data_IF_675664885686
#
_entry.id   IF_675664885686
#
_cell.length_a   1.000
_cell.length_b   1.000
_cell.length_c   1.000
_cell.angle_alpha   90.00
_cell.angle_beta   90.00
_cell.angle_gamma   90.00
#
_symmetry.space_group_name_H-M   'P 1'
#
loop_
_entity.id
_entity.type
_entity.pdbx_description
1 polymer ?
#
# COMPACT_ATOMS: atom_id res chain seq x y z
N UNK A 1 -10.33 31.56 -6.81
CA UNK A 1 -11.52 32.23 -5.85
C UNK A 1 -11.68 32.57 -4.29
N UNK A 2 -12.84 32.95 -3.98
CA UNK A 2 -13.28 32.48 -2.45
C UNK A 2 -13.91 31.52 -1.79
N UNK A 3 -15.01 31.19 -3.41
CA UNK A 3 -15.81 30.10 -3.24
C UNK A 3 -15.45 28.85 -3.49
N UNK A 4 -15.32 28.03 -2.91
CA UNK A 4 -14.49 26.57 -2.15
C UNK A 4 -14.95 25.63 -3.64
N UNK A 5 -16.19 25.61 -4.04
CA UNK A 5 -16.95 25.19 -4.95
C UNK A 5 -16.06 25.63 -6.22
N UNK A 6 -15.88 26.54 -6.51
CA UNK A 6 -15.70 26.99 -7.84
C UNK A 6 -13.79 26.81 -8.08
N UNK A 7 -13.32 26.71 -6.96
CA UNK A 7 -11.52 25.90 -7.05
C UNK A 7 -11.57 24.28 -6.90
N UNK A 8 -12.65 23.57 -6.10
CA UNK A 8 -12.65 22.25 -6.55
C UNK A 8 -12.93 21.81 -8.13
N UNK A 9 -14.05 22.73 -8.70
CA UNK A 9 -13.94 22.57 -10.66
C UNK A 9 -12.91 22.64 -11.17
N UNK A 10 -12.51 24.01 -10.33
CA UNK A 10 -11.17 24.50 -11.77
C UNK A 10 -10.09 23.09 -11.57
N UNK A 11 -9.97 22.90 -10.21
CA UNK A 11 -9.29 21.11 -9.78
C UNK A 11 -9.27 20.23 -10.68
N UNK A 12 -10.65 20.10 -10.44
CA UNK A 12 -11.34 18.74 -11.10
C UNK A 12 -10.71 18.67 -12.81
N UNK A 13 -11.28 19.86 -13.25
CA UNK A 13 -11.19 20.09 -14.63
C UNK A 13 -9.84 20.39 -15.49
N UNK A 14 -8.65 20.82 -14.40
CA UNK A 14 -7.59 20.69 -14.73
C UNK A 14 -6.75 19.51 -14.90
N UNK A 15 -6.84 18.88 -14.02
CA UNK A 15 -6.62 17.25 -13.55
C UNK A 15 -6.94 16.32 -15.23
N UNK A 16 -8.58 16.67 -15.34
CA UNK A 16 -9.30 16.07 -16.60
C UNK A 16 -8.02 17.02 -17.84
N UNK A 17 -8.17 17.57 -17.98
CA UNK A 17 -7.36 18.52 -19.34
C UNK A 17 -5.77 17.80 -18.96
N UNK A 18 -4.79 17.58 -18.18
CA UNK A 18 -3.68 16.65 -17.93
C UNK A 18 -3.72 15.52 -18.89
N UNK A 19 -4.72 14.88 -18.42
CA UNK A 19 -5.30 13.62 -18.98
C UNK A 19 -5.25 13.48 -20.55
N UNK A 20 -6.17 14.15 -20.36
CA UNK A 20 -6.75 14.46 -22.14
C UNK A 20 -6.14 14.96 -23.28
N UNK A 21 -5.53 15.80 -22.79
CA UNK A 21 -4.20 16.83 -23.53
C UNK A 21 -2.98 16.71 -23.18
N UNK A 22 -2.58 16.14 -22.72
CA UNK A 22 -1.15 15.95 -21.89
C UNK A 22 0.44 16.59 -23.00
N UNK A 23 -0.25 16.63 -23.88
CA UNK A 23 0.93 17.56 -24.79
C UNK A 23 1.22 18.79 -24.82
N UNK A 24 -0.13 19.57 -24.40
CA UNK A 24 -0.35 21.05 -23.92
C UNK A 24 -0.52 21.36 -22.31
N UNK A 25 -0.94 20.28 -21.82
CA UNK A 25 -1.47 20.58 -20.20
C UNK A 25 -0.61 19.96 -19.29
N UNK A 26 0.06 18.87 -19.89
CA UNK A 26 1.03 17.95 -18.35
C UNK A 26 2.34 18.55 -18.47
N UNK A 27 2.37 19.46 -17.82
CA UNK A 27 3.67 20.46 -17.81
C UNK A 27 4.01 20.98 -16.18
N UNK A 28 5.05 21.53 -15.86
CA UNK A 28 5.30 21.85 -14.12
C UNK A 28 4.13 23.03 -14.44
N UNK A 29 4.18 24.02 -15.36
CA UNK A 29 2.82 25.31 -15.27
C UNK A 29 1.82 25.36 -15.20
N UNK A 30 1.66 23.92 -14.93
CA UNK A 30 0.18 24.08 -14.75
C UNK A 30 0.41 22.86 -13.36
N UNK A 31 0.71 21.82 -13.14
CA UNK A 31 0.91 20.58 -12.16
C UNK A 31 1.25 21.46 -10.82
N UNK A 32 1.93 22.91 -10.87
CA UNK A 32 1.79 23.50 -9.96
C UNK A 32 0.53 23.76 -8.74
N UNK A 33 -0.66 24.01 -9.58
CA UNK A 33 -2.00 24.20 -8.95
C UNK A 33 -2.11 23.08 -8.34
N UNK A 34 -2.14 21.91 -8.86
CA UNK A 34 -2.38 20.41 -7.97
C UNK A 34 -1.73 20.53 -6.54
N UNK A 35 -0.18 20.66 -6.83
CA UNK A 35 0.54 20.67 -5.84
C UNK A 35 0.28 21.81 -4.97
N UNK A 36 -0.15 23.12 -5.18
CA UNK A 36 -0.17 24.15 -4.05
C UNK A 36 -1.79 23.85 -3.53
N UNK A 37 -2.71 23.27 -4.53
CA UNK A 37 -4.41 23.29 -4.08
C UNK A 37 -4.43 22.06 -2.82
N UNK A 38 -3.53 21.29 -2.75
CA UNK A 38 -3.53 20.09 -1.87
C UNK A 38 -3.08 20.81 -0.36
N UNK A 39 -2.62 21.96 -0.65
CA UNK A 39 -2.78 22.25 1.12
C UNK A 39 -4.25 23.55 0.98
N UNK A 40 -4.74 23.57 0.24
CA UNK A 40 -6.35 24.30 0.38
C UNK A 40 -6.94 23.96 2.11
N UNK A 41 -7.93 24.98 2.60
CA UNK A 41 -8.40 24.65 3.77
C UNK A 41 -9.45 23.82 3.38
N UNK A 42 -9.85 23.73 2.38
CA UNK A 42 -11.36 22.77 1.91
C UNK A 42 -10.86 21.60 1.77
N UNK A 43 -11.28 20.56 2.27
CA UNK A 43 -11.39 18.87 2.05
C UNK A 43 -11.43 18.83 0.27
N UNK A 44 -12.70 19.16 0.00
CA UNK A 44 -13.30 18.77 -1.58
C UNK A 44 -12.02 19.30 -2.36
N UNK A 45 -11.62 20.54 -1.94
CA UNK A 45 -10.25 20.93 -2.98
C UNK A 45 -9.48 20.01 -3.38
N UNK A 46 -9.03 19.51 -1.84
CA UNK A 46 -7.70 18.68 -1.74
C UNK A 46 -8.23 17.93 -2.56
N UNK A 47 -9.03 16.90 -2.05
CA UNK A 47 -9.43 15.87 -2.68
C UNK A 47 -9.85 15.57 -4.17
N UNK A 48 -10.23 16.60 -4.74
CA UNK A 48 -10.02 17.08 -6.27
C UNK A 48 -8.53 16.72 -7.21
N UNK A 49 -7.65 17.87 -6.05
CA UNK A 49 -6.20 17.29 -6.18
C UNK A 49 -6.13 16.00 -6.19
N UNK A 50 -6.15 15.15 -5.50
CA UNK A 50 -6.04 13.85 -5.27
C UNK A 50 -6.21 12.67 -6.61
N UNK A 51 -7.68 12.73 -6.45
CA UNK A 51 -8.42 12.32 -7.61
C UNK A 51 -7.80 12.30 -9.25
N UNK A 52 -7.79 13.70 -9.25
CA UNK A 52 -7.04 13.91 -10.69
C UNK A 52 -5.63 13.68 -10.78
N UNK A 53 -4.54 13.58 -9.85
CA UNK A 53 -3.24 12.45 -10.14
C UNK A 53 -3.21 11.37 -9.48
N UNK A 54 -4.58 10.58 -9.17
CA UNK A 54 -4.82 9.26 -9.16
C UNK A 54 -5.05 9.18 -10.94
N UNK A 55 -5.99 9.88 -11.28
CA UNK A 55 -5.96 9.86 -12.92
C UNK A 55 -4.70 10.03 -13.86
N UNK A 56 -3.59 10.83 -13.18
CA UNK A 56 -2.43 11.02 -14.19
C UNK A 56 -1.80 10.04 -14.30
N UNK A 57 -1.17 9.57 -12.67
CA UNK A 57 -0.23 7.97 -12.01
C UNK A 57 -0.71 7.01 -13.02
N UNK A 58 -1.98 7.01 -12.82
CA UNK A 58 -2.81 5.42 -13.21
C UNK A 58 -2.44 5.13 -15.01
N UNK A 59 -1.75 6.03 -15.57
CA UNK A 59 -1.52 5.85 -16.90
C UNK A 59 0.07 6.13 -17.37
N UNK A 60 0.79 4.88 -17.32
CA UNK A 60 2.10 4.49 -17.24
C UNK A 60 3.16 5.47 -18.37
N UNK A 61 2.10 6.48 -19.71
CA UNK A 61 2.72 6.80 -20.86
C UNK A 61 3.14 8.62 -20.27
N UNK A 62 2.07 8.59 -19.00
CA UNK A 62 2.09 10.22 -18.39
C UNK A 62 3.15 10.28 -17.58
N UNK A 63 3.75 9.12 -16.77
CA UNK A 63 4.58 9.11 -15.31
C UNK A 63 6.32 9.46 -15.71
N UNK A 64 6.47 9.66 -17.06
CA UNK A 64 7.99 10.93 -17.08
C UNK A 64 7.75 11.97 -16.81
N UNK A 65 6.16 12.32 -17.34
CA UNK A 65 6.43 14.11 -17.23
C UNK A 65 6.06 14.61 -15.16
N UNK A 66 5.69 13.42 -14.46
CA UNK A 66 5.68 13.69 -12.99
C UNK A 66 6.34 13.93 -12.24
N UNK A 67 7.55 13.10 -12.51
CA UNK A 67 8.99 12.11 -12.00
C UNK A 67 9.57 13.96 -10.92
N UNK A 68 9.45 15.18 -11.11
CA UNK A 68 9.91 16.43 -10.64
C UNK A 68 8.33 16.69 -9.64
N UNK A 69 7.35 16.30 -10.33
CA UNK A 69 6.05 16.56 -9.19
C UNK A 69 6.26 15.99 -8.28
N UNK A 70 6.11 14.86 -8.45
CA UNK A 70 6.37 13.48 -6.78
C UNK A 70 7.97 13.92 -6.12
N UNK A 71 8.89 13.86 -6.46
CA UNK A 71 10.40 14.35 -5.63
C UNK A 71 9.77 15.60 -5.19
N UNK A 72 9.08 16.90 -5.54
CA UNK A 72 8.72 18.20 -4.76
C UNK A 72 7.67 17.45 -3.82
N UNK A 73 6.54 17.04 -4.22
CA UNK A 73 5.38 16.96 -3.39
C UNK A 73 4.77 15.68 -2.28
N UNK A 74 6.29 14.62 -2.75
CA UNK A 74 6.10 13.26 -2.12
C UNK A 74 5.97 13.68 -0.21
N UNK A 75 6.70 14.41 0.24
CA UNK A 75 6.17 14.66 1.72
C UNK A 75 4.93 15.34 1.86
N UNK A 76 4.14 15.64 1.40
CA UNK A 76 2.89 16.80 1.30
C UNK A 76 1.99 15.16 0.92
N UNK A 77 2.45 14.70 -0.45
CA UNK A 77 1.35 13.27 -0.12
C UNK A 77 1.19 12.54 0.94
N UNK A 78 2.71 12.03 1.54
CA UNK A 78 2.38 11.27 2.98
C UNK A 78 1.71 11.97 3.78
N UNK A 79 1.99 13.17 4.37
CA UNK A 79 0.93 14.08 5.07
C UNK A 79 -0.25 13.84 4.98
N UNK A 80 -1.11 13.82 3.82
CA UNK A 80 -2.17 13.69 3.52
C UNK A 80 -3.15 12.31 3.94
N UNK A 81 -1.82 11.46 4.34
CA UNK A 81 -2.59 10.37 4.78
C UNK A 81 -3.37 10.52 6.56
N UNK A 82 -3.17 11.40 6.74
CA UNK A 82 -3.00 12.26 8.04
C UNK A 82 -4.04 13.49 8.05
N UNK A 83 -4.87 13.44 7.03
CA UNK A 83 -5.96 14.70 6.66
C UNK A 83 -6.84 14.43 7.84
N UNK A 84 -7.53 15.43 8.35
CA UNK A 84 -8.65 15.58 9.46
C UNK A 84 -9.49 15.07 8.09
N UNK A 85 -10.03 14.82 7.18
CA UNK A 85 -11.10 14.36 6.19
C UNK A 85 -10.38 13.13 6.23
N UNK A 86 -11.66 12.16 6.10
CA UNK A 86 -11.54 10.93 6.16
C UNK A 86 -11.33 10.29 4.76
N UNK A 87 -12.28 10.99 3.69
CA UNK A 87 -12.03 11.10 2.06
C UNK A 87 -10.62 11.25 1.56
N UNK A 88 -10.19 11.98 2.20
CA UNK A 88 -9.05 12.82 1.71
C UNK A 88 -7.50 11.93 2.13
N UNK A 89 -7.61 11.43 3.66
CA UNK A 89 -6.98 10.56 3.46
C UNK A 89 -6.63 8.89 3.15
N UNK A 90 -7.68 8.51 2.84
CA UNK A 90 -8.08 7.42 2.02
C UNK A 90 -7.54 7.84 0.25
N UNK A 91 -8.09 8.23 0.07
CA UNK A 91 -7.46 8.73 -1.43
C UNK A 91 -6.43 9.34 -1.22
N UNK A 92 -5.96 9.77 -0.52
CA UNK A 92 -4.02 10.31 -0.39
C UNK A 92 -3.51 8.94 -0.22
N UNK A 93 -4.04 7.67 0.30
CA UNK A 93 -3.12 6.59 0.86
C UNK A 93 -3.15 5.53 -0.36
N UNK A 94 -4.35 5.37 -1.23
CA UNK A 94 -4.88 4.99 -2.54
C UNK A 94 -3.55 5.51 -3.66
N UNK A 95 -3.27 6.88 -3.53
CA UNK A 95 -2.34 7.46 -4.53
C UNK A 95 -0.85 6.94 -4.30
N UNK A 96 -0.70 6.96 -3.39
CA UNK A 96 1.19 6.54 -2.54
C UNK A 96 0.74 5.11 -2.92
N UNK A 97 -0.26 4.16 -2.60
CA UNK A 97 -0.16 2.74 -3.49
C UNK A 97 0.24 2.52 -4.65
N UNK A 98 -0.73 3.84 -5.59
CA UNK A 98 -0.83 3.43 -6.54
C UNK A 98 0.56 3.95 -7.15
N UNK A 99 1.41 5.21 -6.94
CA UNK A 99 2.91 5.76 -6.49
C UNK A 99 3.79 4.68 -6.58
N UNK A 100 3.80 3.71 -5.34
CA UNK A 100 4.23 2.52 -5.09
C UNK A 100 4.26 1.80 -6.15
N UNK A 101 3.21 1.31 -6.59
CA UNK A 101 3.31 0.07 -8.02
C UNK A 101 3.82 0.91 -9.45
N UNK A 102 3.53 2.05 -9.46
CA UNK A 102 3.73 2.13 -10.78
C UNK A 102 5.02 2.86 -10.93
N UNK A 103 5.86 3.58 -10.12
CA UNK A 103 7.29 4.33 -10.20
C UNK A 103 7.90 3.06 -8.80
N UNK A 104 8.97 2.61 -9.42
CA UNK A 104 9.98 2.38 -8.44
C UNK A 104 11.04 3.04 -7.85
N UNK A 105 11.51 3.40 -6.86
CA UNK A 105 12.51 3.75 -6.02
C UNK A 105 11.68 5.65 -5.42
N UNK A 106 10.75 5.96 -5.74
CA UNK A 106 9.81 7.04 -5.20
C UNK A 106 9.77 7.22 -4.30
N UNK A 107 8.88 5.61 -3.22
CA UNK A 107 8.63 5.81 -1.45
C UNK A 107 9.99 4.97 -1.23
N UNK A 108 10.87 5.45 -0.19
CA UNK A 108 11.87 5.07 0.52
C UNK A 108 11.19 4.02 1.61
N UNK A 109 12.21 3.19 2.36
CA UNK A 109 11.87 2.38 3.32
C UNK A 109 11.31 3.28 4.52
N UNK A 110 11.96 4.59 4.57
CA UNK A 110 11.10 5.40 5.91
C UNK A 110 10.13 5.72 5.59
N UNK A 111 9.68 5.85 4.24
CA UNK A 111 8.28 6.55 4.32
C UNK A 111 7.04 5.07 4.00
N UNK A 112 7.64 4.54 3.94
CA UNK A 112 7.04 2.46 4.19
C UNK A 112 6.87 2.43 5.87
N UNK A 113 7.66 3.02 6.94
CA UNK A 113 8.12 2.53 8.16
C UNK A 113 6.77 4.09 8.36
N UNK A 114 6.28 5.44 7.75
CA UNK A 114 5.22 6.02 8.28
C UNK A 114 3.74 5.57 7.70
N UNK A 115 3.46 4.92 6.28
CA UNK A 115 2.50 4.25 5.91
C UNK A 115 1.73 3.20 6.62
N UNK A 116 2.89 2.47 6.43
CA UNK A 116 2.27 0.36 6.73
C UNK A 116 1.74 0.45 8.44
N UNK A 117 2.19 1.70 9.37
CA UNK A 117 1.42 1.47 10.79
C UNK A 117 -0.32 1.74 10.38
N UNK A 118 -0.81 2.02 9.18
CA UNK A 118 -2.21 2.61 8.97
C UNK A 118 -2.87 1.31 8.69
N UNK A 119 -2.18 0.06 8.63
CA UNK A 119 -2.84 -1.18 8.78
C UNK A 119 -3.98 -1.43 10.44
N UNK A 120 -3.34 -0.86 11.15
CA UNK A 120 -4.22 -0.77 12.50
C UNK A 120 -5.04 0.56 12.45
N UNK A 121 -5.61 1.15 11.28
CA UNK A 121 -6.37 2.26 11.96
C UNK A 121 -8.01 1.98 12.01
N UNK A 122 -8.44 2.38 12.88
CA UNK A 122 -10.15 2.12 13.30
C UNK A 122 -10.64 2.77 12.37
N UNK A 123 -10.23 3.35 11.25
CA UNK A 123 -10.77 3.71 10.04
C UNK A 123 -10.46 2.49 8.99
N UNK A 124 -11.38 1.53 9.11
CA UNK A 124 -11.44 0.60 7.97
C UNK A 124 -10.98 0.96 6.44
N UNK A 125 -11.89 1.42 5.96
CA UNK A 125 -11.16 2.00 4.04
C UNK A 125 -9.72 2.34 4.18
N UNK A 126 -9.07 2.84 5.53
CA UNK A 126 -7.56 3.72 5.19
C UNK A 126 -7.25 2.27 5.71
N UNK A 127 -7.30 1.72 6.70
CA UNK A 127 -6.63 0.10 6.93
C UNK A 127 -6.46 -0.98 5.59
N UNK A 128 -7.70 -0.79 5.10
CA UNK A 128 -7.67 -2.07 3.65
C UNK A 128 -6.70 -1.40 3.16
N UNK A 129 -6.99 -0.06 2.61
CA UNK A 129 -5.65 0.42 0.89
C UNK A 129 -4.51 0.44 1.75
N UNK A 130 -3.79 0.45 3.14
CA UNK A 130 -3.02 0.26 3.66
C UNK A 130 -2.22 -1.18 3.82
N UNK A 131 -3.09 -2.41 3.69
CA UNK A 131 -3.24 -3.58 3.58
C UNK A 131 -2.64 -3.80 2.35
N UNK A 132 -3.21 -3.43 1.34
CA UNK A 132 -3.16 -3.38 -0.27
C UNK A 132 -1.72 -3.42 -0.41
N UNK A 133 -1.00 -1.93 -0.02
CA UNK A 133 0.16 -1.86 0.34
C UNK A 133 1.22 -2.79 1.07
N UNK A 134 0.74 -3.00 2.50
CA UNK A 134 1.52 -4.14 2.46
C UNK A 134 1.98 -5.71 2.73
N UNK A 135 0.72 -6.04 1.48
CA UNK A 135 0.59 -7.24 0.71
C UNK A 135 1.40 -6.69 -0.47
N UNK A 136 1.34 -5.92 -1.43
CA UNK A 136 2.11 -5.72 -2.46
C UNK A 136 3.84 -5.62 -1.88
N UNK A 137 4.02 -5.11 -1.17
CA UNK A 137 5.33 -4.74 -0.90
C UNK A 137 6.22 -5.42 -0.25
N UNK A 138 5.34 -5.97 0.81
CA UNK A 138 5.88 -7.24 2.18
C UNK A 138 5.60 -8.76 1.98
N UNK A 139 4.39 -8.71 1.94
CA UNK A 139 4.57 -10.45 1.56
C UNK A 139 4.47 -10.82 0.25
N UNK A 140 3.90 -10.09 -0.98
CA UNK A 140 4.20 -10.49 -2.24
C UNK A 140 5.31 -10.90 -2.26
N UNK A 141 6.70 -9.54 -2.13
CA UNK A 141 7.80 -9.59 -2.31
C UNK A 141 8.92 -10.93 -1.77
N UNK A 142 7.92 -11.05 -0.73
CA UNK A 142 8.81 -12.01 0.28
C UNK A 142 9.02 -13.97 -0.60
N UNK A 143 8.10 -14.20 -1.69
CA UNK A 143 7.84 -14.88 -2.00
C UNK A 143 9.10 -15.45 -3.46
N UNK A 144 10.09 -16.35 -2.87
CA UNK A 144 10.87 -16.84 -4.20
C UNK A 144 10.63 -16.96 -5.57
N UNK A 145 11.68 -16.09 -6.23
CA UNK A 145 11.40 -16.32 -7.76
C UNK A 145 10.89 -17.56 -8.52
N UNK A 146 9.73 -18.29 -9.40
CA UNK A 146 10.46 -18.95 -9.85
C UNK A 146 10.77 -19.88 -10.39
N UNK A 147 11.99 -19.19 -10.59
CA UNK A 147 12.97 -19.76 -11.48
C UNK A 147 14.13 -20.35 -10.83
N UNK A 148 13.93 -21.00 -9.59
CA UNK A 148 14.74 -21.78 -8.63
C UNK A 148 14.05 -23.29 -8.44
N UNK A 149 12.64 -22.96 -8.92
CA UNK A 149 12.05 -24.14 -8.60
C UNK A 149 12.08 -25.65 -9.84
N UNK A 150 13.68 -26.16 -10.37
CA UNK A 150 13.89 -26.88 -11.42
C UNK A 150 13.30 -28.52 -10.61
N UNK A 151 13.03 -28.51 -9.77
CA UNK A 151 13.25 -30.20 -8.77
C UNK A 151 11.30 -30.13 -7.95
N UNK A 152 11.19 -29.61 -7.47
CA UNK A 152 9.79 -29.00 -6.62
C UNK A 152 8.53 -29.67 -7.06
N UNK A 153 7.45 -30.43 -6.84
CA UNK A 153 6.17 -30.66 -6.81
C UNK A 153 5.53 -28.57 -6.88
N UNK A 154 4.69 -29.05 -7.83
CA UNK A 154 3.61 -27.35 -8.11
C UNK A 154 3.33 -27.22 -6.74
N UNK A 155 2.57 -28.12 -5.63
CA UNK A 155 2.02 -28.14 -4.21
C UNK A 155 3.42 -27.34 -3.29
N UNK A 156 4.22 -28.20 -3.43
CA UNK A 156 5.39 -27.85 -2.14
C UNK A 156 5.80 -26.44 -2.82
N UNK A 157 5.94 -26.78 -3.94
CA UNK A 157 6.49 -25.13 -4.34
C UNK A 157 5.11 -23.88 -3.83
N UNK A 158 3.46 -24.06 -3.91
CA UNK A 158 3.26 -23.40 -3.66
C UNK A 158 3.03 -23.20 -1.62
N UNK A 159 2.79 -24.43 -1.16
CA UNK A 159 3.32 -24.31 0.64
C UNK A 159 4.51 -23.60 0.62
N UNK A 160 5.53 -23.43 0.05
CA UNK A 160 6.85 -23.10 0.53
C UNK A 160 6.39 -21.34 0.32
N UNK A 161 5.85 -20.89 -0.78
CA UNK A 161 5.58 -19.42 -0.76
C UNK A 161 4.64 -18.71 0.26
N UNK A 162 3.57 -19.69 0.87
CA UNK A 162 2.46 -19.29 1.32
C UNK A 162 3.21 -18.92 3.07
N UNK A 163 4.20 -20.37 3.02
CA UNK A 163 4.95 -20.09 4.65
C UNK A 163 6.13 -18.98 4.59
N UNK A 164 6.49 -18.23 3.51
CA UNK A 164 7.74 -17.33 3.06
C UNK A 164 6.67 -16.01 3.65
N UNK A 165 5.62 -15.74 2.51
CA UNK A 165 4.29 -14.76 2.96
C UNK A 165 4.45 -14.78 4.27
N UNK A 166 3.74 -16.41 5.05
CA UNK A 166 3.41 -15.73 5.99
C UNK A 166 4.64 -15.78 7.01
N UNK A 167 5.76 -16.32 7.12
CA UNK A 167 6.73 -15.15 8.23
C UNK A 167 7.13 -14.17 7.72
N UNK A 168 6.93 -13.04 6.40
CA UNK A 168 6.97 -11.66 6.28
C UNK A 168 5.84 -11.11 6.77
N UNK A 169 4.90 -11.74 7.35
CA UNK A 169 3.64 -10.84 7.74
C UNK A 169 3.58 -10.74 9.11
N UNK A 170 4.48 -12.29 10.14
CA UNK A 170 4.64 -12.73 11.14
C UNK A 170 5.85 -11.55 11.69
N UNK A 171 6.87 -11.18 11.18
CA UNK A 171 7.98 -10.69 10.97
C UNK A 171 7.45 -9.46 10.80
N UNK A 172 6.53 -8.62 10.20
CA UNK A 172 6.11 -7.15 10.16
C UNK A 172 5.21 -6.65 11.79
N UNK A 173 4.67 -8.28 11.58
CA UNK A 173 3.61 -8.13 13.01
C UNK A 173 4.14 -7.59 14.38
N UNK A 174 5.94 -8.46 14.26
CA UNK A 174 6.43 -8.63 15.71
C UNK A 174 7.35 -7.22 15.79
N UNK A 175 7.59 -6.53 14.33
CA UNK A 175 8.72 -5.47 14.25
C UNK A 175 7.41 -3.96 14.69
N UNK A 176 6.42 -4.21 14.71
CA UNK A 176 5.60 -3.48 14.68
C UNK A 176 5.30 -2.73 15.91
N UNK A 177 4.98 -3.36 16.73
CA UNK A 177 5.09 -3.33 18.31
C UNK A 177 3.50 -2.34 18.55
N UNK A 178 2.65 -2.49 17.79
CA UNK A 178 1.83 -1.37 17.58
C UNK A 178 0.55 -1.72 18.05
N UNK A 179 -0.10 -3.35 18.06
CA UNK A 179 -1.39 -3.75 18.90
C UNK A 179 -0.61 -5.15 19.77
N UNK A 180 -0.99 -5.46 20.14
CA UNK A 180 -1.08 -6.87 21.16
C UNK A 180 -2.22 -8.16 21.01
N UNK A 181 -2.91 -7.54 19.62
CA UNK A 181 -4.08 -8.39 18.81
C UNK A 181 -3.52 -8.17 17.58
N UNK A 182 -3.81 -9.64 16.90
CA UNK A 182 -3.67 -9.75 14.89
C UNK A 182 -4.69 -9.22 14.59
N UNK A 183 -6.08 -8.79 15.33
CA UNK A 183 -7.58 -8.62 14.57
C UNK A 183 -7.19 -7.58 13.43
N UNK A 184 -6.87 -6.45 14.04
CA UNK A 184 -6.51 -5.16 12.87
C UNK A 184 -5.95 -5.20 11.36
N UNK A 185 -4.61 -6.07 11.90
CA UNK A 185 -4.28 -6.71 10.90
C UNK A 185 -4.73 -7.28 9.91
N UNK A 186 -4.90 -8.32 10.08
CA UNK A 186 -5.92 -9.71 9.22
C UNK A 186 -6.97 -8.77 8.79
N UNK A 187 -7.98 -8.05 9.55
CA UNK A 187 -8.96 -7.11 9.17
C UNK A 187 -8.48 -6.63 7.84
N UNK A 188 -7.75 -5.69 7.94
CA UNK A 188 -6.93 -4.73 7.12
C UNK A 188 -6.60 -5.21 5.49
N UNK A 189 -6.41 -6.66 5.77
CA UNK A 189 -5.32 -7.85 4.50
C UNK A 189 -6.73 -9.13 3.86
N UNK A 190 -8.05 -8.46 4.59
CA UNK A 190 -8.98 -9.64 4.37
C UNK A 190 -9.46 -9.82 3.34
N UNK A 191 -9.02 -8.70 2.39
CA UNK A 191 -9.68 -8.20 0.69
C UNK A 191 -8.43 -8.79 -0.15
N UNK A 192 -7.46 -8.00 0.29
CA UNK A 192 -6.18 -8.39 -0.97
C UNK A 192 -5.80 -9.65 -0.57
N UNK A 193 -5.14 -10.36 0.89
CA UNK A 193 -4.48 -11.19 1.09
C UNK A 193 -5.65 -12.62 2.02
N UNK A 194 -6.75 -12.36 0.91
CA UNK A 194 -7.69 -13.87 1.61
C UNK A 194 -7.46 -14.73 1.29
N UNK A 195 -6.55 -15.18 0.50
CA UNK A 195 -5.96 -16.28 0.04
C UNK A 195 -5.01 -16.81 0.92
N UNK A 196 -4.25 -16.48 1.37
CA UNK A 196 -3.05 -16.63 2.26
C UNK A 196 -3.72 -16.75 3.50
N UNK A 197 -4.80 -15.77 3.96
CA UNK A 197 -5.25 -15.77 5.44
C UNK A 197 -6.17 -16.91 5.64
N UNK A 198 -6.79 -17.33 4.37
CA UNK A 198 -7.68 -18.24 4.50
C UNK A 198 -7.51 -19.74 4.03
N UNK A 199 -5.54 -19.96 4.24
CA UNK A 199 -5.12 -20.92 3.68
C UNK A 199 -5.01 -22.15 5.18
N UNK A 200 -6.22 -22.64 5.34
CA UNK A 200 -6.23 -23.04 6.69
C UNK A 200 -5.56 -24.60 6.70
N UNK A 201 -5.53 -25.25 6.11
CA UNK A 201 -4.99 -26.27 5.52
C UNK A 201 -3.22 -26.50 5.80
N UNK A 202 -2.69 -25.17 5.21
CA UNK A 202 -1.45 -25.09 5.28
C UNK A 202 -0.78 -24.64 6.24
N UNK A 203 -1.83 -23.79 7.04
CA UNK A 203 -1.52 -23.41 8.54
C UNK A 203 -1.46 -24.18 9.44
N UNK A 204 -2.59 -25.16 9.51
CA UNK A 204 -2.56 -26.23 10.39
C UNK A 204 -1.25 -26.79 9.96
N UNK A 205 -1.42 -27.34 9.01
CA UNK A 205 -0.16 -28.35 8.43
C UNK A 205 1.38 -27.63 9.27
N UNK A 206 1.74 -26.51 8.91
CA UNK A 206 2.93 -25.74 9.64
C UNK A 206 3.16 -25.69 11.11
N UNK A 207 1.76 -25.57 11.90
CA UNK A 207 2.06 -25.80 13.27
C UNK A 207 2.15 -27.10 13.53
N UNK A 208 1.57 -28.13 13.23
CA UNK A 208 2.16 -29.45 13.46
C UNK A 208 3.44 -29.88 13.32
N UNK A 209 4.10 -29.47 11.91
CA UNK A 209 5.25 -30.16 11.42
C UNK A 209 6.33 -29.63 12.38
N UNK A 210 6.52 -29.13 13.05
CA UNK A 210 7.85 -28.33 14.05
C UNK A 210 7.28 -29.06 15.55
N UNK A 211 6.46 -30.12 15.57
CA UNK A 211 6.70 -31.29 16.63
C UNK A 211 7.58 -32.08 16.80
N UNK A 212 8.44 -32.56 15.57
CA UNK A 212 8.70 -33.37 15.21
C UNK A 212 10.08 -33.63 14.82
N UNK A 213 10.71 -32.18 14.82
CA UNK A 213 11.96 -32.31 14.02
C UNK A 213 12.44 -31.06 13.89
N UNK A 214 14.02 -30.58 14.83
CA UNK A 214 14.52 -29.00 15.40
C UNK A 214 15.28 -28.82 14.16
N UNK A 215 15.78 -29.55 13.45
CA UNK A 215 17.07 -29.65 12.43
C UNK A 215 17.00 -29.04 10.97
N UNK A 216 15.59 -29.06 10.52
CA UNK A 216 15.54 -27.65 9.49
C UNK A 216 14.51 -26.36 10.03
N UNK A 217 15.51 -25.83 9.82
CA UNK A 217 15.64 -24.43 10.34
C UNK A 217 14.16 -23.32 9.34
N UNK A 218 13.34 -24.14 8.65
CA UNK A 218 12.34 -23.48 8.20
C UNK A 218 10.99 -23.52 8.83
N UNK A 219 10.69 -23.68 10.31
CA UNK A 219 9.89 -23.74 11.39
C UNK A 219 9.61 -22.66 12.00
N UNK A 220 8.27 -22.48 12.18
CA UNK A 220 7.71 -21.16 13.10
C UNK A 220 8.61 -21.22 14.79
N UNK A 221 8.66 -20.41 15.39
CA UNK A 221 8.98 -20.17 16.55
C UNK A 221 7.98 -20.30 17.60
N UNK A 222 8.02 -20.74 19.16
CA UNK A 222 6.57 -20.93 19.66
C UNK A 222 5.95 -19.50 19.80
N UNK A 223 6.82 -18.01 19.65
CA UNK A 223 6.37 -16.72 19.78
C UNK A 223 5.16 -16.89 18.58
N UNK A 224 6.09 -16.66 17.34
CA UNK A 224 5.03 -17.09 15.90
C UNK A 224 3.73 -17.81 15.90
N UNK A 225 4.05 -18.94 16.54
CA UNK A 225 2.60 -19.91 16.60
C UNK A 225 1.55 -19.47 17.58
N UNK A 226 1.98 -19.07 18.41
CA UNK A 226 0.65 -17.89 19.25
C UNK A 226 0.16 -17.20 18.18
N UNK A 227 0.99 -16.60 17.55
CA UNK A 227 0.43 -15.21 16.30
C UNK A 227 0.01 -15.59 15.48
N UNK A 228 0.19 -16.90 14.78
CA UNK A 228 -0.72 -17.48 14.20
C UNK A 228 -2.04 -18.43 14.21
N UNK A 229 -2.15 -19.20 15.80
CA UNK A 229 -3.40 -19.18 16.27
C UNK A 229 -4.13 -18.36 16.70
N UNK A 230 -4.00 -17.24 16.76
CA UNK A 230 -4.63 -15.76 17.12
C UNK A 230 -5.51 -15.38 15.89
#
# INVERSE_FOLDING_TARGET
>A
DMLPEIRSICMEELGLWMKLYSSAFLNDSNLKYLGWMMHDKVPDVRLKCVLGLQGLYSDPVLLPKLDLFTSRFKDRLISMTLDKDNDVEVQAMKLLVLISKSCEDVLTPDDYKQLLPFVYSSHRPLAAVTGELLFSRIVNAAAPASDLQGEMSEEEAQKQQTLARLKALLQFYQESELHEHVVYLVDSLWDCGGSLLKDWPTLTAALLQNSSSPSAGGGFTPAEQVVIVE
#
